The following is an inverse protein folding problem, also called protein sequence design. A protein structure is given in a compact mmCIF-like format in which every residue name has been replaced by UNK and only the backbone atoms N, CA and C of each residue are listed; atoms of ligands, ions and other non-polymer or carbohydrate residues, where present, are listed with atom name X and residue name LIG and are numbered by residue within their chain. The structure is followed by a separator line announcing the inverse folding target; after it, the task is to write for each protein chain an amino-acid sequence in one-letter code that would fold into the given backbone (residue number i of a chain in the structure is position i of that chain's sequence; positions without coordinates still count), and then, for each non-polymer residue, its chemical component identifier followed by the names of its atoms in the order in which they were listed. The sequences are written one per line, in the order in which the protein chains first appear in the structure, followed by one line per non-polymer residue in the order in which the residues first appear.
data_IF_000160289101
#
_entry.id   IF_000160289101
#
_cell.length_a   1.000
_cell.length_b   1.000
_cell.length_c   1.000
_cell.angle_alpha   90.00
_cell.angle_beta   90.00
_cell.angle_gamma   90.00
#
_symmetry.space_group_name_H-M   'P 1'
#
loop_
_entity.id
_entity.type
_entity.pdbx_description
1 polymer ?
#
# COMPACT_ATOMS: atom_id res chain seq x y z
N UNK A 1 -6.16 10.94 5.80
CA UNK A 1 -4.85 11.62 5.01
C UNK A 1 -3.52 10.68 4.75
N UNK A 2 -2.77 10.88 5.72
CA UNK A 2 -1.68 10.22 5.99
C UNK A 2 -1.08 8.72 5.15
N UNK A 3 -2.42 7.89 5.74
CA UNK A 3 -1.68 6.64 4.50
C UNK A 3 -2.37 6.35 3.37
N UNK A 4 -2.83 7.29 3.02
CA UNK A 4 -3.17 7.81 1.24
C UNK A 4 -1.80 8.07 0.91
N UNK A 5 -1.59 9.06 1.25
CA UNK A 5 -0.06 10.06 1.09
C UNK A 5 1.13 8.82 0.93
N UNK A 6 1.24 8.19 2.06
CA UNK A 6 2.31 7.17 2.58
C UNK A 6 2.28 5.94 0.88
N UNK A 7 0.70 5.17 0.97
CA UNK A 7 0.96 4.40 -0.35
C UNK A 7 0.80 5.68 -1.48
N UNK A 8 0.61 6.54 -2.11
CA UNK A 8 0.69 7.30 -3.09
C UNK A 8 2.52 7.36 -3.46
N UNK A 9 3.04 8.03 -2.34
CA UNK A 9 4.36 7.66 -2.94
C UNK A 9 5.15 6.88 -3.13
N UNK A 10 4.57 5.08 -2.16
CA UNK A 10 5.20 4.20 -2.26
C UNK A 10 5.14 3.83 -3.87
N UNK A 11 3.92 3.49 -3.97
CA UNK A 11 3.33 3.16 -5.76
C UNK A 11 4.44 4.28 -6.79
N UNK A 12 4.48 5.22 -6.44
CA UNK A 12 5.10 6.33 -7.28
C UNK A 12 6.72 5.86 -7.62
N UNK A 13 7.23 5.70 -6.59
CA UNK A 13 8.55 5.58 -6.17
C UNK A 13 8.84 4.14 -6.87
N UNK A 14 8.02 2.88 -5.90
CA UNK A 14 8.66 1.82 -6.17
C UNK A 14 7.72 0.73 -7.38
N UNK A 15 6.81 1.44 -7.44
CA UNK A 15 5.94 0.42 -8.80
C UNK A 15 5.96 1.37 -9.88
N UNK A 16 6.40 2.11 -10.65
CA UNK A 16 6.20 3.25 -11.27
C UNK A 16 4.69 2.70 -12.89
N UNK A 17 5.76 1.39 -13.13
CA UNK A 17 4.60 0.90 -13.83
C UNK A 17 3.09 0.53 -13.44
N UNK A 18 2.76 0.21 -13.01
CA UNK A 18 1.45 -0.02 -11.46
C UNK A 18 0.96 1.59 -11.74
N UNK A 19 1.75 1.89 -10.88
CA UNK A 19 1.46 3.58 -11.20
C UNK A 19 0.62 4.00 -12.44
N UNK A 20 1.43 4.01 -13.19
CA UNK A 20 0.94 4.43 -14.55
C UNK A 20 -0.34 3.63 -15.22
N UNK A 21 0.05 2.68 -14.85
CA UNK A 21 -1.57 1.50 -15.44
C UNK A 21 -2.34 1.92 -14.55
N UNK A 22 -2.82 2.22 -13.23
CA UNK A 22 -4.11 2.47 -12.64
C UNK A 22 -4.50 3.95 -12.80
N UNK A 23 -3.84 5.07 -13.66
CA UNK A 23 -3.38 6.37 -13.86
C UNK A 23 -4.65 6.16 -15.30
N UNK A 24 -3.63 4.99 -15.74
CA UNK A 24 -4.75 5.33 -17.56
C UNK A 24 -6.18 4.34 -17.38
N UNK A 25 -6.20 3.52 -16.42
CA UNK A 25 -7.22 2.86 -16.35
C UNK A 25 -8.71 3.56 -15.12
N UNK A 26 -8.23 4.81 -15.01
CA UNK A 26 -8.81 5.68 -14.15
C UNK A 26 -9.29 5.25 -12.67
N UNK A 27 -8.49 4.23 -12.26
CA UNK A 27 -8.83 3.10 -10.82
C UNK A 27 -8.25 3.84 -9.58
N UNK A 28 -6.86 4.41 -10.18
CA UNK A 28 -5.63 5.30 -9.16
C UNK A 28 -6.82 5.65 -7.82
N UNK A 29 -7.37 6.77 -7.79
CA UNK A 29 -8.11 6.96 -6.75
C UNK A 29 -8.68 6.16 -5.82
N UNK A 30 -9.76 4.87 -6.44
CA UNK A 30 -10.13 3.94 -5.67
C UNK A 30 -9.24 2.89 -5.15
N UNK A 31 -7.62 2.27 -6.19
CA UNK A 31 -6.85 1.34 -5.54
C UNK A 31 -6.28 2.26 -4.24
N UNK A 32 -6.11 3.16 -4.29
CA UNK A 32 -5.40 4.48 -3.42
C UNK A 32 -6.06 4.13 -2.12
N UNK A 33 -7.13 4.48 -2.37
CA UNK A 33 -8.26 4.49 -1.02
C UNK A 33 -8.34 3.11 -0.15
N UNK A 34 -8.55 1.74 -1.32
CA UNK A 34 -8.38 0.66 -0.97
C UNK A 34 -7.00 0.14 -0.25
N UNK A 35 -5.64 0.22 -1.00
CA UNK A 35 -4.03 -0.01 -0.40
C UNK A 35 -4.25 1.05 1.31
N UNK A 36 -4.96 2.05 1.19
CA UNK A 36 -4.74 3.13 2.60
C UNK A 36 -5.83 2.56 3.66
N UNK A 37 -6.93 1.77 3.26
CA UNK A 37 -7.70 1.06 4.38
C UNK A 37 -7.09 0.15 4.50
N UNK A 38 -6.34 -0.95 3.75
CA UNK A 38 -5.84 -2.01 4.14
C UNK A 38 -4.43 -1.92 5.19
N UNK A 39 -3.65 -0.90 4.77
CA UNK A 39 -2.39 0.29 5.43
C UNK A 39 -2.66 -0.08 6.61
N UNK A 40 -4.10 0.60 6.95
CA UNK A 40 -4.35 1.11 8.28
C UNK A 40 -4.64 0.14 8.76
N UNK A 41 -5.89 -0.81 8.26
CA UNK A 41 -6.08 -2.13 9.09
C UNK A 41 -5.33 -2.79 9.62
N UNK A 42 -4.15 -3.15 8.74
CA UNK A 42 -2.79 -4.05 9.36
C UNK A 42 -2.10 -3.41 10.30
N UNK A 43 -1.96 -2.28 9.98
CA UNK A 43 -1.55 -1.22 11.07
C UNK A 43 -1.85 -0.97 12.49
N UNK A 44 -3.09 -1.17 12.82
CA UNK A 44 -4.08 -1.16 13.70
C UNK A 44 -3.93 -2.92 13.88
N UNK A 45 -4.18 -3.72 13.57
CA UNK A 45 -4.38 -5.19 14.02
C UNK A 45 -3.05 -5.53 14.79
N UNK A 46 -2.06 -4.95 13.98
CA UNK A 46 -0.51 -4.80 14.98
C UNK A 46 -0.07 -4.45 16.23
N UNK A 47 -1.02 -3.15 16.32
CA UNK A 47 -0.84 -2.59 18.03
C UNK A 47 -1.91 -3.24 18.63
N UNK A 48 -3.13 -3.82 18.06
CA UNK A 48 -3.80 -4.70 18.89
C UNK A 48 -3.26 -5.76 19.32
N UNK A 49 -2.00 -6.69 18.50
CA UNK A 49 -1.34 -7.57 18.75
C UNK A 49 -0.14 -6.99 19.95
N UNK A 50 -0.28 -5.72 20.28
CA UNK A 50 0.96 -5.69 21.68
C UNK A 50 1.64 -4.96 20.98
N UNK A 51 2.09 -5.08 19.41
CA UNK A 51 3.20 -4.19 19.02
C UNK A 51 3.43 -2.80 19.20
N UNK A 52 4.80 -2.27 19.18
CA UNK A 52 4.82 -1.20 19.41
C UNK A 52 4.42 -0.11 18.17
N UNK A 53 3.66 0.93 17.98
CA UNK A 53 3.39 2.18 17.21
C UNK A 53 4.06 2.02 15.73
N UNK A 54 5.50 2.33 16.29
CA UNK A 54 6.00 2.62 15.21
C UNK A 54 6.92 1.37 14.90
N UNK A 55 7.18 0.01 15.63
CA UNK A 55 7.13 -1.22 14.53
C UNK A 55 5.87 -1.98 14.09
N UNK A 56 4.49 -1.61 14.62
CA UNK A 56 3.48 -2.16 13.98
C UNK A 56 3.14 -1.41 12.30
N UNK A 57 3.73 0.05 12.36
CA UNK A 57 3.71 0.64 10.98
C UNK A 57 4.54 0.33 10.22
N UNK A 58 5.64 -0.37 10.28
CA UNK A 58 7.11 -0.63 9.61
C UNK A 58 6.72 -2.20 9.11
N UNK A 59 5.90 -2.90 10.21
CA UNK A 59 5.61 -4.75 9.51
C UNK A 59 4.13 -4.44 8.69
N UNK A 60 3.29 -3.30 8.81
CA UNK A 60 2.21 -2.96 8.03
C UNK A 60 2.77 -2.21 6.59
N UNK A 61 3.51 -1.71 6.45
CA UNK A 61 4.51 -1.08 5.36
C UNK A 61 5.06 -2.37 4.50
N UNK A 62 5.65 -3.37 5.14
CA UNK A 62 6.31 -4.37 4.24
C UNK A 62 5.51 -5.38 4.08
N UNK A 63 4.38 -5.15 4.76
CA UNK A 63 3.42 -6.50 4.30
C UNK A 63 2.30 -5.86 2.86
N UNK A 64 2.29 -4.58 2.84
CA UNK A 64 1.85 -3.73 1.48
C UNK A 64 2.57 -3.59 0.62
N UNK A 65 3.82 -3.67 0.59
CA UNK A 65 5.04 -3.64 -0.38
C UNK A 65 5.09 -5.40 -0.85
N UNK A 66 4.84 -6.25 -0.38
CA UNK A 66 5.24 -8.02 -0.51
C UNK A 66 3.64 -8.00 -1.46
N UNK A 67 2.76 -7.32 -0.87
CA UNK A 67 1.54 -7.20 -1.65
C UNK A 67 1.42 -6.45 -3.14
N UNK A 68 2.19 -5.19 -3.49
CA UNK A 68 2.13 -4.06 -4.45
C UNK A 68 2.91 -5.30 -5.04
N UNK A 69 4.14 -5.65 -4.69
CA UNK A 69 5.35 -6.31 -5.49
C UNK A 69 4.69 -7.21 -6.61
N UNK A 70 3.76 -8.65 -5.81
CA UNK A 70 2.64 -9.56 -6.21
C UNK A 70 1.99 -8.98 -7.27
N UNK A 71 0.86 -7.43 -6.88
CA UNK A 71 0.32 -7.06 -8.01
C UNK A 71 0.61 -6.96 -9.17
N UNK A 72 1.74 -5.95 -9.30
CA UNK A 72 2.73 -5.22 -10.16
C UNK A 72 3.04 -6.46 -11.06
N UNK A 73 4.01 -7.67 -10.44
CA UNK A 73 4.38 -8.59 -11.10
C UNK A 73 3.18 -9.56 -11.90
N UNK A 74 1.98 -9.62 -11.81
CA UNK A 74 0.89 -9.63 -12.42
C UNK A 74 0.32 -9.16 -13.57
N UNK A 75 0.81 -7.68 -13.52
CA UNK A 75 0.90 -6.91 -14.27
C UNK A 75 1.38 -6.79 -15.82
N UNK A 76 2.75 -7.38 -15.08
CA UNK A 76 3.78 -7.49 -16.49
C UNK A 76 3.64 -8.95 -17.06
N UNK A 77 3.00 -9.66 -16.32
CA UNK A 77 2.93 -11.43 -17.55
C UNK A 77 1.38 -11.15 -18.46
#
# INVERSE_FOLDING_TARGET
MLYKTIVLELIQEQYPHLYHRLRLGRTLLRELDRYASDLRATHLRWIEAGTDPGAARELALEELNDWLAREAARFDA
#
